data_IF_663640445374
#
_entry.id   IF_663640445374
#
_cell.length_a   1.000
_cell.length_b   1.000
_cell.length_c   1.000
_cell.angle_alpha   90.00
_cell.angle_beta   90.00
_cell.angle_gamma   90.00
#
_symmetry.space_group_name_H-M   'P 1'
#
loop_
_entity.id
_entity.type
_entity.pdbx_description
1 polymer ?
#
# COMPACT_ATOMS: atom_id res chain seq x y z
N UNK A 1 -1.86 -14.18 9.71
CA UNK A 1 -3.12 -12.83 9.18
C UNK A 1 -2.28 -11.89 8.14
N UNK A 2 -3.60 -11.48 7.47
CA UNK A 2 -3.46 -10.75 6.62
C UNK A 2 -4.08 -9.17 7.11
N UNK A 3 -3.31 -8.52 6.65
CA UNK A 3 -4.00 -6.86 7.45
C UNK A 3 -4.08 -6.03 6.55
N UNK A 4 -5.13 -5.19 6.01
CA UNK A 4 -5.38 -4.32 5.15
C UNK A 4 -4.74 -2.65 5.50
N UNK A 5 -3.99 -2.26 5.00
CA UNK A 5 -2.82 -1.27 5.67
C UNK A 5 -2.71 -0.44 4.75
N UNK A 6 -3.49 -0.46 3.53
CA UNK A 6 -3.41 0.48 2.33
C UNK A 6 -4.49 1.67 2.22
N UNK A 7 -3.99 2.91 2.04
CA UNK A 7 -4.64 4.10 1.92
C UNK A 7 -4.32 4.52 0.93
N UNK A 8 -5.54 6.02 0.59
CA UNK A 8 -4.55 7.21 -0.29
C UNK A 8 -3.73 8.03 -0.41
N UNK A 9 -3.36 7.99 1.45
CA UNK A 9 -2.09 8.82 1.79
C UNK A 9 -0.76 7.43 2.31
N UNK A 10 -0.01 7.94 1.71
CA UNK A 10 1.57 7.43 1.99
C UNK A 10 1.44 7.54 3.45
N UNK A 11 1.18 8.66 4.61
CA UNK A 11 1.54 9.05 5.85
C UNK A 11 0.77 7.93 6.63
N UNK A 12 -0.70 7.54 6.13
CA UNK A 12 -1.45 6.87 6.86
C UNK A 12 -1.45 5.42 6.28
N UNK A 13 -0.72 4.79 5.44
CA UNK A 13 -0.35 3.73 4.88
C UNK A 13 0.52 3.23 5.72
N UNK A 14 1.92 3.99 6.38
CA UNK A 14 3.04 3.72 6.72
C UNK A 14 2.18 3.68 8.16
N UNK A 15 1.39 4.00 9.14
CA UNK A 15 0.91 4.35 10.40
C UNK A 15 0.36 2.82 10.54
N UNK A 16 -0.63 2.83 9.55
CA UNK A 16 -1.41 1.43 9.74
C UNK A 16 -0.74 -0.11 9.25
N UNK A 17 0.41 0.20 8.10
CA UNK A 17 1.50 -0.77 8.19
C UNK A 17 2.31 -0.97 9.27
N UNK A 18 2.64 -0.20 10.17
CA UNK A 18 3.72 -0.51 11.15
C UNK A 18 2.51 -0.99 12.26
N UNK A 19 1.54 -0.60 12.41
CA UNK A 19 0.43 -1.07 13.43
C UNK A 19 0.27 -2.48 13.43
N UNK A 20 0.11 -2.76 12.42
CA UNK A 20 -0.02 -4.14 11.56
C UNK A 20 0.76 -5.09 11.99
N UNK A 21 1.91 -4.83 12.19
CA UNK A 21 3.23 -5.70 12.05
C UNK A 21 2.97 -6.08 13.46
N UNK A 22 3.08 -4.39 14.62
CA UNK A 22 3.35 -4.65 15.80
C UNK A 22 2.01 -5.94 15.95
N UNK A 23 0.86 -5.76 15.69
CA UNK A 23 -0.21 -6.46 15.86
C UNK A 23 0.17 -7.95 15.28
N UNK A 24 1.21 -8.34 14.84
CA UNK A 24 1.63 -9.47 14.43
C UNK A 24 0.93 -10.26 13.54
N UNK A 25 0.74 -9.23 11.95
CA UNK A 25 0.76 -9.70 11.05
C UNK A 25 1.27 -10.31 10.28
N UNK A 26 1.23 -10.62 9.36
CA UNK A 26 2.23 -11.63 8.30
C UNK A 26 2.24 -10.94 6.94
N UNK A 27 1.17 -10.52 6.67
CA UNK A 27 0.97 -9.73 5.33
C UNK A 27 0.17 -8.44 5.42
N UNK A 28 0.92 -6.98 4.92
CA UNK A 28 -0.03 -5.86 4.65
C UNK A 28 -0.56 -6.45 3.09
N UNK A 29 -2.18 -5.71 2.92
CA UNK A 29 -2.51 -5.88 1.87
C UNK A 29 -3.07 -4.34 1.69
N UNK A 30 -2.55 -4.20 0.58
CA UNK A 30 -2.60 -2.69 0.15
C UNK A 30 -3.31 -2.46 -1.06
N UNK A 31 -4.24 -0.93 -1.09
CA UNK A 31 -4.75 -1.16 -2.71
C UNK A 31 -4.22 0.21 -3.53
N UNK A 32 -4.31 0.06 -4.42
CA UNK A 32 -3.24 1.00 -5.23
C UNK A 32 -4.35 2.29 -5.19
N UNK A 33 -3.93 3.15 -4.91
CA UNK A 33 -4.62 4.79 -4.41
C UNK A 33 -5.19 5.23 -6.32
N UNK A 34 -6.47 5.01 -6.15
CA UNK A 34 -7.65 5.50 -7.37
C UNK A 34 -7.80 7.23 -7.30
N UNK A 35 -8.05 7.14 -6.28
CA UNK A 35 -8.47 8.88 -6.34
C UNK A 35 -7.47 10.23 -6.86
N UNK A 36 -5.97 10.12 -7.07
CA UNK A 36 -5.60 11.03 -7.16
C UNK A 36 -4.73 11.12 -8.62
N UNK A 37 -4.58 9.73 -9.52
CA UNK A 37 -4.14 9.59 -10.36
C UNK A 37 -2.64 9.72 -10.48
N UNK A 38 -2.07 8.88 -9.18
CA UNK A 38 -0.39 8.68 -9.13
C UNK A 38 0.09 8.43 -10.52
N UNK A 39 0.79 8.87 -10.94
CA UNK A 39 2.16 8.66 -12.45
C UNK A 39 2.82 6.86 -11.59
N UNK A 40 2.95 6.48 -12.51
CA UNK A 40 3.51 5.11 -11.84
C UNK A 40 4.91 5.50 -10.91
N UNK A 41 5.73 6.32 -11.01
CA UNK A 41 6.60 6.98 -10.14
C UNK A 41 6.18 7.08 -9.10
N UNK A 42 5.30 7.99 -8.91
CA UNK A 42 4.29 7.96 -7.93
C UNK A 42 3.94 7.00 -7.14
N UNK A 43 3.37 6.01 -7.70
CA UNK A 43 2.88 4.46 -7.24
C UNK A 43 4.53 3.91 -6.40
N UNK A 44 5.59 3.80 -7.12
CA UNK A 44 6.75 2.95 -6.87
C UNK A 44 7.09 3.99 -5.76
N UNK A 45 7.04 5.27 -5.95
CA UNK A 45 7.32 5.73 -4.00
C UNK A 45 6.36 6.13 -3.13
N UNK A 46 5.50 5.42 -3.56
CA UNK A 46 4.41 5.01 -2.36
C UNK A 46 4.21 4.04 -1.96
N UNK A 47 4.85 2.77 -2.44
CA UNK A 47 5.14 1.49 -2.24
C UNK A 47 6.29 1.31 -1.58
N UNK A 48 7.14 1.86 -2.12
CA UNK A 48 8.60 1.79 -1.46
C UNK A 48 8.77 2.09 -0.10
N UNK A 49 8.50 3.66 0.04
CA UNK A 49 7.93 4.14 0.99
C UNK A 49 7.26 3.38 2.25
N UNK A 50 6.59 2.73 2.02
CA UNK A 50 5.81 1.73 2.87
C UNK A 50 6.59 0.58 3.56
N UNK A 51 6.76 -0.21 2.47
CA UNK A 51 8.32 -1.06 2.33
C UNK A 51 9.37 -0.49 3.09
N UNK A 52 9.87 0.57 2.83
CA UNK A 52 11.00 0.62 4.07
C UNK A 52 10.97 1.01 5.44
N UNK A 53 9.46 1.37 5.74
CA UNK A 53 8.85 1.52 7.10
C UNK A 53 8.92 0.35 7.74
N UNK A 54 8.65 -1.21 7.42
CA UNK A 54 8.09 -2.09 7.85
C UNK A 54 8.58 -3.34 6.73
N UNK A 55 9.24 -4.40 7.87
CA UNK A 55 9.86 -5.24 7.30
C UNK A 55 8.78 -6.75 7.26
N UNK A 56 7.74 -6.24 6.56
CA UNK A 56 6.62 -6.73 6.23
C UNK A 56 6.20 -7.03 4.61
N UNK A 57 6.13 -8.36 4.31
CA UNK A 57 5.86 -8.22 3.37
C UNK A 57 4.31 -7.88 2.83
N UNK A 58 4.07 -6.89 1.46
CA UNK A 58 3.14 -6.14 0.49
C UNK A 58 2.78 -6.63 -0.36
N UNK A 59 1.48 -7.13 -0.27
CA UNK A 59 0.76 -7.73 -1.30
C UNK A 59 -0.25 -6.41 -1.69
N UNK A 60 0.26 -6.33 -2.95
CA UNK A 60 -0.53 -5.14 -3.75
C UNK A 60 -1.47 -5.56 -4.55
N UNK A 61 -2.91 -4.82 -3.98
CA UNK A 61 -4.05 -5.34 -4.71
C UNK A 61 -4.74 -4.23 -6.15
N UNK A 62 -4.52 -4.83 -7.05
CA UNK A 62 -4.87 -3.81 -7.76
C UNK A 62 -6.15 -3.65 -8.45
N UNK A 63 -7.17 -2.62 -8.22
CA UNK A 63 -8.49 -3.15 -8.60
C UNK A 63 -8.89 -2.20 -10.00
N UNK A 64 -8.38 -3.00 -11.60
CA UNK A 64 -8.97 -2.50 -12.54
C UNK A 64 -9.99 -1.57 -12.22
N UNK A 65 -10.14 0.38 -12.17
CA UNK A 65 -11.11 0.70 -12.66
C UNK A 65 -11.11 0.87 -14.39
N UNK A 66 -11.57 1.02 -15.04
CA UNK A 66 -11.94 0.76 -16.60
C UNK A 66 -11.25 1.37 -17.29
N UNK A 67 -10.03 2.01 -16.41
CA UNK A 67 -9.11 3.56 -16.74
C UNK A 67 -7.53 3.12 -17.19
N UNK A 68 -7.45 2.12 -16.89
CA UNK A 68 -5.98 1.29 -17.13
C UNK A 68 -4.47 1.63 -16.67
N UNK A 69 -4.80 2.41 -15.42
CA UNK A 69 -3.22 2.81 -14.54
C UNK A 69 -2.62 1.45 -14.03
N UNK A 70 -1.94 0.62 -14.44
CA UNK A 70 -1.58 -0.70 -14.23
C UNK A 70 -0.24 -0.16 -13.13
N UNK A 71 0.00 -0.57 -12.26
CA UNK A 71 1.38 -0.47 -11.43
C UNK A 71 2.02 -1.78 -12.45
#
# INVERSE_FOLDING_TARGET
MVAGTGGNSTHEAIELTVSAAEAGADYSLSVTPYYNRPTQHGLFEHFQAVARAVNLPIILYNVQDARGVTC
#
